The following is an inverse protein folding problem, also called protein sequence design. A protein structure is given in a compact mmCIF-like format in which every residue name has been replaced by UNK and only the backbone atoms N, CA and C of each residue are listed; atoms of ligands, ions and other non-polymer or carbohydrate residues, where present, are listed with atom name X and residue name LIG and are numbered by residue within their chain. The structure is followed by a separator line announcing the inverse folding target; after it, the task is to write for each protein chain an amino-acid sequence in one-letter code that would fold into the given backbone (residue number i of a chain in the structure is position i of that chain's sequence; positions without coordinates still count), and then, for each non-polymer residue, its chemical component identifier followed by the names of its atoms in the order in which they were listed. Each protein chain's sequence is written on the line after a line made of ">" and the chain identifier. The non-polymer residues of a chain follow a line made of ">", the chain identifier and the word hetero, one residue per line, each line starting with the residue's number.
data_IF_671301339710
#
_entry.id   IF_671301339710
#
_cell.length_a   1.000
_cell.length_b   1.000
_cell.length_c   1.000
_cell.angle_alpha   90.00
_cell.angle_beta   90.00
_cell.angle_gamma   90.00
#
_symmetry.space_group_name_H-M   'P 1'
#
loop_
_entity.id
_entity.type
_entity.pdbx_description
1 polymer ?
#
# COMPACT_ATOMS: atom_id res chain seq x y z
N UNK A 1 -62.23 -5.72 23.86
CA UNK A 1 -60.91 -5.02 23.43
C UNK A 1 -59.80 -6.03 23.31
N UNK A 2 -59.53 -5.91 22.17
CA UNK A 2 -58.00 -7.56 21.95
C UNK A 2 -57.22 -6.55 21.59
N UNK A 3 -56.02 -6.43 22.66
CA UNK A 3 -55.13 -5.58 22.06
C UNK A 3 -54.02 -6.59 21.34
N UNK A 4 -53.35 -6.22 20.09
CA UNK A 4 -52.93 -6.32 19.32
C UNK A 4 -51.44 -6.35 19.21
N UNK A 5 -50.34 -6.59 19.60
CA UNK A 5 -49.14 -6.84 20.26
C UNK A 5 -48.60 -6.49 18.36
N UNK A 6 -48.21 -5.75 18.03
CA UNK A 6 -47.13 -5.87 17.00
C UNK A 6 -45.69 -6.05 17.14
N UNK A 7 -45.25 -6.82 17.08
CA UNK A 7 -43.95 -7.56 17.06
C UNK A 7 -43.25 -6.91 16.21
N UNK A 8 -42.22 -5.92 16.43
CA UNK A 8 -41.55 -5.21 15.30
C UNK A 8 -39.91 -6.13 15.20
N UNK A 9 -39.80 -7.06 14.37
CA UNK A 9 -38.78 -7.63 14.22
C UNK A 9 -37.71 -6.77 13.51
N UNK A 10 -36.38 -6.23 14.66
CA UNK A 10 -35.77 -5.38 13.86
C UNK A 10 -34.47 -6.27 13.15
N UNK A 11 -34.37 -6.94 12.39
CA UNK A 11 -33.38 -7.69 11.60
C UNK A 11 -32.34 -7.07 11.25
N UNK A 12 -31.27 -7.58 12.26
CA UNK A 12 -30.31 -6.61 11.96
C UNK A 12 -29.35 -7.30 11.08
N UNK A 13 -29.09 -6.56 9.50
CA UNK A 13 -28.23 -7.12 8.42
C UNK A 13 -26.80 -7.16 9.32
N UNK A 14 -26.37 -8.23 9.24
CA UNK A 14 -24.59 -8.62 9.56
C UNK A 14 -24.21 -8.65 8.45
N UNK A 15 -23.53 -7.54 8.25
CA UNK A 15 -22.49 -7.18 7.28
C UNK A 15 -21.44 -8.06 7.23
N UNK A 16 -21.42 -9.61 7.39
CA UNK A 16 -19.87 -10.12 7.11
C UNK A 16 -18.70 -9.07 6.56
N UNK A 17 -17.94 -8.97 7.14
CA UNK A 17 -16.52 -8.43 6.51
C UNK A 17 -16.30 -9.45 5.02
N UNK A 18 -16.44 -8.83 4.18
CA UNK A 18 -15.80 -8.89 2.86
C UNK A 18 -14.96 -10.19 3.44
N UNK A 19 -14.28 -11.13 2.74
CA UNK A 19 -13.32 -11.69 3.05
C UNK A 19 -12.02 -11.09 1.90
N UNK A 20 -10.81 -11.46 1.93
CA UNK A 20 -10.03 -11.45 1.02
C UNK A 20 -10.17 -12.37 0.04
N UNK A 21 -9.82 -11.81 -1.14
CA UNK A 21 -10.53 -12.78 -2.72
C UNK A 21 -8.65 -12.99 -3.70
N UNK A 22 -8.29 -14.15 -3.77
CA UNK A 22 -7.17 -14.34 -4.84
C UNK A 22 -8.25 -14.05 -6.35
N UNK A 23 -7.36 -12.43 -6.79
CA UNK A 23 -7.54 -12.63 -8.29
C UNK A 23 -6.70 -13.38 -9.31
N UNK A 24 -6.82 -14.25 -10.22
CA UNK A 24 -6.19 -14.97 -11.24
C UNK A 24 -5.77 -14.83 -12.46
N UNK A 25 -4.65 -14.94 -13.03
CA UNK A 25 -4.80 -15.10 -14.27
C UNK A 25 -5.46 -13.54 -14.88
N UNK A 26 -5.62 -12.38 -14.26
CA UNK A 26 -6.06 -11.44 -14.80
C UNK A 26 -5.09 -10.42 -15.44
N UNK A 27 -3.88 -10.64 -14.38
CA UNK A 27 -2.45 -9.80 -14.48
C UNK A 27 -1.35 -10.14 -14.50
N UNK A 28 -0.20 -9.94 -14.88
CA UNK A 28 0.77 -10.01 -14.54
C UNK A 28 1.47 -11.10 -13.33
N UNK A 29 1.01 -10.48 -12.34
CA UNK A 29 1.12 -10.72 -11.19
C UNK A 29 -0.43 -11.38 -10.76
N UNK A 30 -0.39 -12.27 -10.31
CA UNK A 30 -1.68 -12.88 -8.96
C UNK A 30 -1.34 -11.67 -7.89
N UNK A 31 -2.96 -11.44 -7.58
CA UNK A 31 -2.73 -10.73 -6.19
C UNK A 31 -4.19 -11.14 -5.34
N UNK A 32 -4.35 -10.80 -3.65
CA UNK A 32 -5.57 -10.52 -3.05
C UNK A 32 -6.08 -9.51 -3.32
N UNK A 33 -7.14 -9.72 -3.22
CA UNK A 33 -8.10 -8.35 -3.22
C UNK A 33 -9.09 -8.61 -1.82
N UNK A 34 -8.46 -7.43 -1.19
CA UNK A 34 -9.48 -7.05 -0.25
C UNK A 34 -10.73 -5.78 -0.14
N UNK A 35 -11.80 -6.20 -0.22
CA UNK A 35 -12.83 -4.88 -0.67
C UNK A 35 -12.67 -4.45 0.61
N UNK A 36 -13.17 -2.97 0.72
CA UNK A 36 -13.77 -1.61 1.89
C UNK A 36 -15.11 -2.54 2.31
N UNK A 37 -15.57 -2.74 3.37
CA UNK A 37 -16.54 -3.20 4.13
C UNK A 37 -18.07 -2.03 3.78
N UNK A 38 -17.85 -1.01 3.42
CA UNK A 38 -18.67 0.45 2.68
C UNK A 38 -18.11 0.90 1.63
N UNK A 39 -18.49 0.52 0.08
CA UNK A 39 -18.39 0.92 -1.34
C UNK A 39 -19.30 2.22 -1.22
N UNK A 40 -18.39 3.23 -1.30
CA UNK A 40 -19.05 4.50 -1.52
C UNK A 40 -18.99 5.15 -2.86
N UNK A 41 -19.01 6.18 -4.00
CA UNK A 41 -18.68 6.07 -5.07
C UNK A 41 -17.67 6.12 -5.84
N UNK A 42 -16.47 6.70 -5.65
CA UNK A 42 -15.32 6.70 -5.85
C UNK A 42 -14.65 5.59 -4.06
N UNK A 43 -13.73 5.37 -4.19
CA UNK A 43 -13.17 4.55 -3.58
C UNK A 43 -11.58 4.50 -3.55
N UNK A 44 -10.61 5.10 -2.93
CA UNK A 44 -9.37 5.08 -2.70
C UNK A 44 -8.53 3.12 -3.06
N UNK A 45 -7.52 3.24 -3.61
CA UNK A 45 -6.43 1.91 -3.97
C UNK A 45 -5.19 1.95 -3.07
N UNK A 46 -5.32 0.67 -2.47
CA UNK A 46 -4.13 1.16 -1.37
C UNK A 46 -3.39 -0.55 -2.16
N UNK A 47 -2.03 -0.33 -2.98
CA UNK A 47 -0.86 -1.54 -3.60
C UNK A 47 -0.34 -2.05 -2.47
N UNK A 48 -0.18 -3.17 -2.20
CA UNK A 48 1.16 -3.58 -0.91
C UNK A 48 2.10 -4.42 -1.33
N UNK A 49 3.40 -3.98 -1.60
CA UNK A 49 4.22 -4.55 -2.35
C UNK A 49 4.77 -5.89 -1.12
N UNK A 50 5.43 -6.93 -1.06
CA UNK A 50 5.87 -7.57 0.15
C UNK A 50 7.31 -7.63 -0.05
N UNK A 51 7.98 -8.15 1.27
CA UNK A 51 9.07 -8.20 1.48
C UNK A 51 9.97 -10.07 0.20
N UNK A 52 11.19 -10.26 0.28
CA UNK A 52 11.81 -11.13 -0.39
C UNK A 52 11.32 -12.82 0.19
N UNK A 53 10.64 -12.61 1.37
CA UNK A 53 11.08 -13.70 2.51
C UNK A 53 9.49 -14.70 1.81
N UNK A 54 8.35 -13.38 1.16
CA UNK A 54 6.96 -14.36 0.69
C UNK A 54 6.84 -14.30 -0.54
N UNK A 55 7.97 -14.45 -1.36
CA UNK A 55 8.15 -14.63 -2.73
C UNK A 55 8.21 -16.24 -3.35
N UNK A 56 7.54 -16.11 -4.18
CA UNK A 56 7.58 -17.75 -4.67
C UNK A 56 5.93 -17.62 -5.37
N UNK A 57 5.11 -19.04 -5.99
CA UNK A 57 4.27 -19.03 -6.80
C UNK A 57 3.15 -19.27 -6.05
N UNK A 58 3.10 -19.68 -4.91
CA UNK A 58 2.19 -19.91 -3.84
C UNK A 58 1.34 -18.59 -3.48
N UNK A 59 0.11 -18.00 -4.01
CA UNK A 59 -0.39 -16.84 -3.27
C UNK A 59 -0.51 -16.49 -2.13
N UNK A 60 -0.40 -17.34 -1.49
CA UNK A 60 -1.24 -17.74 -0.08
C UNK A 60 -0.08 -17.00 1.07
N UNK A 61 1.61 -17.03 0.34
CA UNK A 61 2.52 -16.40 1.50
C UNK A 61 2.42 -14.73 1.56
N UNK A 62 1.68 -14.24 0.66
CA UNK A 62 1.60 -12.69 0.58
C UNK A 62 0.37 -12.75 2.22
N UNK A 63 -0.29 -13.25 2.84
CA UNK A 63 -1.02 -13.49 3.83
C UNK A 63 -0.46 -14.17 4.90
N UNK A 64 0.97 -14.30 4.94
CA UNK A 64 1.74 -14.29 6.55
C UNK A 64 2.32 -13.49 7.05
N UNK A 65 2.04 -11.81 6.42
CA UNK A 65 2.50 -11.12 7.04
C UNK A 65 2.26 -9.62 6.50
N UNK A 66 2.59 -8.11 6.68
CA UNK A 66 2.00 -7.07 5.89
C UNK A 66 0.25 -6.82 6.09
N UNK A 67 -0.12 -6.23 5.44
CA UNK A 67 -1.29 -5.15 4.68
C UNK A 67 -2.27 -6.40 5.26
N UNK A 68 -2.03 -7.56 4.30
CA UNK A 68 -3.26 -8.39 4.36
C UNK A 68 -3.20 -9.08 5.83
N UNK A 69 -1.86 -9.27 6.43
CA UNK A 69 -2.57 -9.75 7.54
C UNK A 69 -2.92 -9.08 8.85
N UNK A 70 -2.83 -7.78 8.87
CA UNK A 70 -3.61 -6.46 9.35
C UNK A 70 -5.15 -6.52 9.17
N UNK A 71 -5.47 -6.89 7.86
CA UNK A 71 -6.87 -7.24 7.77
C UNK A 71 -7.69 -8.56 8.22
N UNK A 72 -6.62 -9.49 8.61
CA UNK A 72 -7.55 -10.76 9.03
C UNK A 72 -7.14 -10.61 10.35
N UNK A 73 -7.01 -9.93 10.98
CA UNK A 73 -6.51 -9.29 12.34
C UNK A 73 -7.60 -8.58 12.58
N UNK A 74 -8.38 -8.30 11.84
CA UNK A 74 -9.47 -7.13 11.98
C UNK A 74 -9.65 -5.54 11.63
N UNK A 75 -8.13 -5.67 11.35
CA UNK A 75 -8.19 -4.00 10.71
C UNK A 75 -9.10 -3.59 9.32
N UNK A 76 -9.82 -2.41 9.79
CA UNK A 76 -10.95 -2.32 8.78
C UNK A 76 -10.46 -0.71 7.83
N UNK A 77 -10.05 -1.24 6.69
CA UNK A 77 -9.67 -0.30 5.73
C UNK A 77 -10.06 0.57 5.01
N UNK A 78 -10.52 1.49 4.86
CA UNK A 78 -11.42 2.34 4.28
C UNK A 78 -11.38 2.43 2.58
N UNK A 79 -10.44 1.44 1.95
CA UNK A 79 -9.96 1.34 0.41
C UNK A 79 -9.93 0.22 -0.13
N UNK A 80 -10.20 0.25 -1.22
CA UNK A 80 -9.25 -1.15 -1.59
C UNK A 80 -7.37 -1.94 -1.54
N UNK A 81 -8.12 -2.82 -1.21
CA UNK A 81 -6.23 -3.17 -0.79
C UNK A 81 -5.77 -4.19 -1.79
N UNK A 82 -5.21 -4.20 -2.33
CA UNK A 82 -4.65 -5.07 -3.55
C UNK A 82 -2.74 -5.87 -3.25
N UNK A 83 -3.07 -6.97 -2.72
CA UNK A 83 -1.51 -7.14 -2.34
C UNK A 83 -0.64 -8.47 -3.46
N UNK A 84 -0.04 -7.83 -4.10
CA UNK A 84 0.59 -9.13 -5.66
C UNK A 84 1.68 -10.05 -5.24
N UNK A 85 1.27 -11.52 -5.43
CA UNK A 85 2.51 -12.02 -5.00
C UNK A 85 3.63 -11.94 -6.44
N UNK A 86 4.40 -11.92 -5.73
CA UNK A 86 6.09 -11.37 -6.37
C UNK A 86 6.69 -12.97 -6.63
N UNK A 87 6.46 -13.63 -7.87
CA UNK A 87 7.62 -15.33 -8.30
C UNK A 87 8.76 -14.83 -7.45
N UNK A 88 9.44 -14.05 -8.50
CA UNK A 88 10.87 -14.25 -7.72
C UNK A 88 11.43 -12.85 -8.33
N UNK A 89 13.09 -12.31 -8.50
CA UNK A 89 13.49 -11.51 -8.77
C UNK A 89 12.81 -9.78 -8.02
N UNK A 90 13.38 -9.20 -8.54
CA UNK A 90 13.05 -7.61 -7.96
C UNK A 90 11.30 -7.43 -8.44
N UNK A 91 10.50 -6.47 -8.40
CA UNK A 91 9.02 -5.89 -8.61
C UNK A 91 9.35 -4.86 -9.78
N UNK A 92 8.57 -5.36 -10.77
CA UNK A 92 8.75 -4.48 -12.34
C UNK A 92 7.45 -3.65 -12.15
N UNK A 93 7.76 -2.43 -12.75
CA UNK A 93 7.02 -1.35 -12.52
C UNK A 93 5.66 -1.33 -13.36
N UNK A 94 5.81 -1.83 -14.29
CA UNK A 94 4.84 -2.00 -15.12
C UNK A 94 3.31 -3.27 -14.97
N UNK A 95 4.08 -4.58 -14.14
CA UNK A 95 3.34 -5.61 -13.90
C UNK A 95 2.60 -5.23 -12.72
N UNK A 96 3.11 -3.69 -12.02
CA UNK A 96 2.32 -3.67 -10.79
C UNK A 96 1.60 -2.13 -11.22
N UNK A 97 1.48 -1.48 -12.46
CA UNK A 97 0.77 -0.81 -12.63
C UNK A 97 -0.65 -1.43 -13.98
N UNK A 98 -0.13 -2.95 -14.55
CA UNK A 98 -1.17 -3.51 -14.51
C UNK A 98 -2.15 -3.69 -13.84
N UNK A 99 -1.79 -3.81 -12.77
CA UNK A 99 -2.65 -4.15 -11.68
C UNK A 99 -3.63 -3.03 -10.86
N UNK A 100 -2.88 -2.24 -11.37
CA UNK A 100 -3.62 -0.80 -10.81
C UNK A 100 -4.74 -0.46 -11.98
N UNK A 101 -4.50 -0.66 -13.10
CA UNK A 101 -5.30 -0.71 -14.71
C UNK A 101 -6.09 -1.04 -14.37
N UNK A 102 -6.06 -2.56 -14.00
CA UNK A 102 -6.98 -3.55 -14.20
C UNK A 102 -8.20 -3.31 -12.75
N UNK A 103 -7.52 -2.58 -11.18
CA UNK A 103 -8.84 -2.28 -10.37
C UNK A 103 -9.17 -1.08 -11.25
N UNK A 104 -8.86 -0.15 -11.65
CA UNK A 104 -9.27 1.11 -12.31
C UNK A 104 -10.43 0.85 -13.16
N UNK A 105 -10.18 -0.31 -14.11
CA UNK A 105 -10.99 -0.88 -15.12
C UNK A 105 -11.99 -1.51 -14.55
N UNK A 106 -11.84 -2.60 -13.58
CA UNK A 106 -13.12 -3.32 -12.82
C UNK A 106 -13.69 -2.71 -11.58
N UNK A 107 -13.32 -1.75 -10.88
CA UNK A 107 -13.90 -0.93 -9.65
C UNK A 107 -14.27 0.35 -9.93
N UNK A 108 -15.00 1.24 -9.13
CA UNK A 108 -15.10 2.24 -8.88
C UNK A 108 -13.69 3.03 -7.73
N UNK A 109 -12.73 3.15 -8.72
CA UNK A 109 -11.21 3.24 -8.22
C UNK A 109 -11.42 5.37 -8.06
N UNK A 110 -11.00 5.99 -7.12
CA UNK A 110 -10.48 7.03 -7.45
C UNK A 110 -9.11 7.41 -7.97
N UNK A 111 -9.03 7.38 -9.21
CA UNK A 111 -8.12 8.06 -9.37
C UNK A 111 -6.67 8.80 -9.30
N UNK A 112 -7.77 9.55 -8.02
CA UNK A 112 -6.54 10.95 -7.83
C UNK A 112 -6.40 10.52 -5.82
N UNK A 113 -6.48 8.96 -5.60
CA UNK A 113 -5.91 8.51 -4.18
C UNK A 113 -5.85 7.11 -4.77
N UNK A 114 -4.72 6.99 -5.35
CA UNK A 114 -4.36 5.63 -5.31
C UNK A 114 -2.78 5.88 -4.83
N UNK A 115 -2.70 4.71 -3.91
CA UNK A 115 -1.52 4.42 -2.87
C UNK A 115 -0.64 3.35 -3.08
N UNK A 116 1.01 3.44 -3.08
CA UNK A 116 1.63 2.06 -2.88
C UNK A 116 2.31 2.11 -1.68
N UNK A 117 2.24 1.31 -1.12
CA UNK A 117 3.46 0.44 0.38
C UNK A 117 4.19 -0.76 0.03
N UNK A 118 5.16 -0.70 0.78
CA UNK A 118 5.98 -2.17 0.99
C UNK A 118 7.18 -2.08 1.61
N UNK A 119 7.19 -2.97 1.70
CA UNK A 119 8.27 -3.43 3.10
C UNK A 119 9.76 -4.27 2.79
N UNK A 120 11.05 -3.58 2.94
CA UNK A 120 12.13 -4.60 2.29
C UNK A 120 12.63 -4.36 0.81
N UNK A 121 12.00 -5.86 0.00
CA UNK A 121 12.30 -5.85 -1.65
C UNK A 121 10.79 -5.06 -1.86
N UNK A 122 10.09 -5.15 -1.02
CA UNK A 122 8.57 -4.05 -1.69
C UNK A 122 8.71 -2.72 -1.48
N UNK A 123 9.57 -2.32 -0.49
CA UNK A 123 10.09 -1.05 -0.11
C UNK A 123 10.82 -0.43 -1.64
N UNK A 124 11.92 -1.27 -1.99
CA UNK A 124 12.39 -0.90 -3.48
C UNK A 124 11.45 -0.75 -4.12
N UNK A 125 10.10 -2.16 -4.74
CA UNK A 125 9.32 -2.04 -5.58
C UNK A 125 8.59 -0.92 -5.06
N UNK A 126 8.39 -0.21 -4.23
CA UNK A 126 7.35 1.13 -4.25
C UNK A 126 8.26 2.18 -4.65
N UNK A 127 9.23 2.03 -4.20
CA UNK A 127 10.18 3.26 -5.14
C UNK A 127 10.18 3.63 -6.79
N UNK A 128 10.20 2.41 -6.82
CA UNK A 128 10.40 1.64 -8.03
C UNK A 128 9.33 2.23 -9.26
N UNK A 129 7.82 1.50 -8.17
CA UNK A 129 6.81 2.18 -9.22
C UNK A 129 6.57 3.73 -8.95
N UNK A 130 6.63 4.04 -7.93
CA UNK A 130 6.67 6.02 -8.06
C UNK A 130 7.43 6.27 -8.69
N UNK A 131 8.88 6.17 -8.97
CA UNK A 131 9.47 6.63 -9.74
C UNK A 131 9.37 6.42 -10.94
N UNK A 132 8.72 5.79 -11.92
CA UNK A 132 8.55 5.33 -13.02
C UNK A 132 6.98 6.03 -13.39
N UNK A 133 6.51 5.79 -12.25
CA UNK A 133 4.37 6.46 -12.46
C UNK A 133 4.29 7.49 -11.53
N UNK A 134 4.76 8.60 -11.46
CA UNK A 134 4.79 9.42 -10.12
C UNK A 134 3.53 10.29 -10.50
N UNK A 135 2.72 10.05 -11.81
CA UNK A 135 1.59 10.77 -12.13
C UNK A 135 0.21 10.04 -11.47
N UNK A 136 0.40 8.40 -11.18
CA UNK A 136 -0.43 7.47 -11.00
C UNK A 136 -0.22 7.85 -9.40
N UNK A 137 0.33 8.29 -8.20
CA UNK A 137 0.10 8.16 -7.11
C UNK A 137 0.23 9.09 -6.22
N UNK A 138 -0.83 9.09 -5.46
CA UNK A 138 -1.10 10.02 -4.69
C UNK A 138 -0.15 10.18 -3.22
N UNK A 139 0.08 9.75 -2.87
CA UNK A 139 1.41 9.26 -1.78
C UNK A 139 1.82 7.63 -1.52
N UNK A 140 3.33 7.75 -1.19
CA UNK A 140 3.62 6.18 -0.80
C UNK A 140 4.34 6.14 0.89
N UNK A 141 4.47 4.81 1.15
CA UNK A 141 4.74 4.62 2.56
C UNK A 141 5.99 3.08 2.30
N UNK A 142 7.21 3.53 2.56
CA UNK A 142 8.41 2.88 2.22
C UNK A 142 8.81 2.30 3.33
N UNK A 143 8.91 1.11 3.93
CA UNK A 143 9.41 0.24 5.20
C UNK A 143 10.48 -0.52 4.87
N UNK A 144 11.90 -0.24 5.49
CA UNK A 144 13.27 -0.92 5.26
C UNK A 144 13.79 -1.09 4.45
N UNK A 145 13.86 -0.18 3.28
CA UNK A 145 14.93 -0.26 2.03
C UNK A 145 15.14 0.93 1.68
N UNK A 146 15.25 0.79 0.53
CA UNK A 146 15.82 1.71 -0.54
C UNK A 146 14.90 2.55 -1.60
N UNK A 147 16.00 3.07 -2.41
CA UNK A 147 15.25 2.77 -4.07
C UNK A 147 16.98 3.59 -5.10
N UNK A 148 16.28 3.57 -6.15
CA UNK A 148 17.33 3.96 -7.27
C UNK A 148 17.12 5.86 -7.40
N UNK A 149 18.61 5.94 -7.13
CA UNK A 149 19.12 7.24 -6.89
C UNK A 149 18.68 8.21 -8.23
N UNK A 150 18.93 7.49 -9.38
CA UNK A 150 18.37 7.75 -10.42
C UNK A 150 16.75 8.53 -10.21
N UNK A 151 15.69 7.59 -10.26
CA UNK A 151 14.62 7.77 -10.01
C UNK A 151 14.15 9.31 -9.17
N UNK A 152 15.38 10.18 -8.41
CA UNK A 152 15.14 10.57 -7.62
C UNK A 152 14.18 11.81 -7.57
N UNK A 153 13.88 12.42 -8.96
CA UNK A 153 13.57 13.41 -8.92
C UNK A 153 12.08 13.53 -9.83
N UNK A 154 11.81 12.08 -10.39
CA UNK A 154 10.45 11.79 -10.14
C UNK A 154 9.08 11.21 -8.67
N UNK A 155 10.58 10.80 -7.91
CA UNK A 155 10.33 10.15 -6.48
C UNK A 155 10.03 11.83 -5.22
N UNK A 156 10.30 13.01 -5.90
CA UNK A 156 10.44 14.18 -5.68
C UNK A 156 9.24 14.89 -5.98
N UNK A 157 8.25 14.36 -6.42
CA UNK A 157 6.92 14.97 -6.98
C UNK A 157 5.53 14.31 -6.17
N UNK A 158 5.88 13.42 -5.42
CA UNK A 158 4.97 12.10 -4.63
C UNK A 158 5.26 12.22 -3.41
N UNK A 159 4.32 12.84 -2.12
CA UNK A 159 4.43 12.61 -0.90
C UNK A 159 5.15 10.98 -0.19
N UNK A 160 5.91 11.21 0.39
CA UNK A 160 6.62 9.80 0.70
C UNK A 160 7.18 9.64 2.51
N UNK A 161 6.41 8.57 2.95
CA UNK A 161 6.76 8.61 4.12
C UNK A 161 7.73 7.08 4.40
N UNK A 162 8.95 7.63 4.37
CA UNK A 162 10.10 6.85 4.55
C UNK A 162 10.12 6.19 6.35
N UNK A 163 10.12 4.89 6.29
CA UNK A 163 10.12 4.17 7.51
C UNK A 163 11.12 2.96 7.98
N UNK A 164 12.13 3.65 8.77
CA UNK A 164 12.85 2.21 8.72
C UNK A 164 13.78 2.12 10.63
N UNK A 165 14.06 0.98 10.63
CA UNK A 165 14.63 0.69 12.45
C UNK A 165 16.18 0.92 12.28
N UNK A 166 16.73 1.47 13.58
CA UNK A 166 17.68 2.16 13.50
C UNK A 166 19.09 0.61 14.01
N UNK A 167 17.97 -0.59 14.01
CA UNK A 167 18.54 -1.45 14.54
C UNK A 167 18.45 -2.48 13.15
N UNK A 168 18.46 -2.01 12.13
CA UNK A 168 17.76 -3.37 11.13
C UNK A 168 19.52 -3.59 10.24
N UNK A 169 19.45 -4.90 10.55
CA UNK A 169 20.75 -5.68 10.11
C UNK A 169 20.59 -6.38 8.92
N UNK A 170 19.54 -6.57 8.01
CA UNK A 170 19.54 -7.00 7.11
C UNK A 170 19.25 -6.15 5.98
N UNK A 171 18.70 -4.85 5.98
CA UNK A 171 18.80 -3.65 4.96
C UNK A 171 19.50 -2.53 5.81
N UNK A 172 20.82 -1.78 5.81
CA UNK A 172 21.12 -0.92 6.53
C UNK A 172 20.01 0.24 6.55
N UNK A 173 20.13 1.04 7.47
CA UNK A 173 19.53 2.23 7.24
C UNK A 173 20.08 3.32 6.46
N UNK A 174 21.16 3.27 6.14
CA UNK A 174 21.97 3.78 5.08
C UNK A 174 21.23 3.99 3.66
N UNK A 175 20.34 2.85 3.20
CA UNK A 175 19.94 2.86 2.15
C UNK A 175 18.49 3.27 2.40
N UNK A 176 17.83 3.80 2.77
CA UNK A 176 16.49 5.06 3.23
C UNK A 176 17.42 6.17 3.03
N UNK A 177 18.26 6.28 4.32
CA UNK A 177 18.71 7.94 4.01
C UNK A 177 19.87 8.12 2.67
N UNK A 178 20.16 7.32 1.75
CA UNK A 178 20.89 7.58 0.65
C UNK A 178 19.26 8.14 -0.13
N UNK A 179 18.49 7.69 -0.62
CA UNK A 179 17.04 7.29 -1.17
C UNK A 179 16.73 8.95 -1.18
N UNK A 180 16.50 9.23 0.22
CA UNK A 180 15.91 10.50 0.84
C UNK A 180 16.69 11.50 0.64
N UNK A 181 18.03 11.64 0.89
CA UNK A 181 18.96 12.48 0.75
C UNK A 181 19.41 12.93 -1.02
N UNK A 182 19.12 11.86 -1.77
CA UNK A 182 18.73 12.03 -3.25
C UNK A 182 17.73 13.23 -4.11
N UNK A 183 16.55 12.54 -3.13
CA UNK A 183 15.38 13.49 -3.37
C UNK A 183 15.44 14.84 -3.01
N UNK A 184 15.73 15.10 -1.69
CA UNK A 184 15.63 16.33 -1.29
C UNK A 184 17.30 17.21 -1.93
N UNK A 185 18.08 16.06 -2.31
CA UNK A 185 19.34 17.07 -3.54
C UNK A 185 18.55 17.54 -5.22
N UNK A 186 17.88 16.75 -5.33
CA UNK A 186 16.47 17.13 -6.23
C UNK A 186 15.67 18.08 -5.87
N UNK A 187 14.95 18.38 -5.79
CA UNK A 187 13.96 19.06 -4.82
C UNK A 187 13.93 19.32 -3.18
N UNK A 188 14.88 20.44 -2.60
CA UNK A 188 14.94 20.69 -1.00
C UNK A 188 13.56 20.62 -0.63
N UNK A 189 12.45 20.83 -0.81
CA UNK A 189 11.06 21.25 -0.70
C UNK A 189 10.04 19.75 -0.73
N UNK A 190 10.82 18.85 -1.43
CA UNK A 190 10.31 17.62 -1.94
C UNK A 190 9.57 16.92 -0.34
N UNK A 191 8.13 16.61 -0.76
CA UNK A 191 7.38 16.25 0.32
C UNK A 191 7.75 14.59 1.02
N UNK A 192 8.95 14.44 1.25
CA UNK A 192 9.57 13.31 1.59
C UNK A 192 10.39 13.35 3.39
N UNK A 193 9.42 12.56 3.92
CA UNK A 193 10.14 12.39 5.36
C UNK A 193 10.77 10.83 5.69
N UNK A 194 11.79 10.71 6.48
CA UNK A 194 12.29 9.33 7.14
C UNK A 194 12.40 9.87 8.39
N UNK A 195 11.34 8.83 8.51
CA UNK A 195 11.02 8.27 10.09
C UNK A 195 11.91 6.88 10.55
N UNK A 196 12.85 7.10 11.68
CA UNK A 196 13.91 6.32 12.09
C UNK A 196 13.43 5.60 13.90
N UNK A 197 12.90 4.49 13.34
CA UNK A 197 12.21 3.87 14.60
C UNK A 197 13.24 3.75 15.39
N UNK A 198 13.59 3.87 16.71
CA UNK A 198 14.41 3.64 17.31
C UNK A 198 14.45 1.98 18.16
N UNK A 199 15.33 1.33 18.00
CA UNK A 199 15.22 0.11 18.52
C UNK A 199 14.57 -1.00 17.62
N UNK A 200 14.24 -0.60 16.12
CA UNK A 200 13.51 -1.40 15.77
C UNK A 200 14.55 -2.36 14.35
N UNK A 201 14.17 -3.21 14.45
CA UNK A 201 15.10 -3.98 13.27
C UNK A 201 14.04 -4.46 12.50
N UNK A 202 14.42 -5.02 11.31
CA UNK A 202 13.78 -5.35 10.14
C UNK A 202 12.63 -6.10 10.00
N UNK A 203 12.10 -6.69 11.31
CA UNK A 203 11.15 -7.76 11.41
C UNK A 203 9.91 -6.70 12.46
N UNK A 204 10.74 -6.42 13.42
CA UNK A 204 9.74 -5.55 14.38
C UNK A 204 9.03 -4.45 13.68
N UNK A 205 9.78 -3.59 12.05
CA UNK A 205 8.52 -2.30 11.93
C UNK A 205 7.30 -3.28 10.94
N UNK A 206 7.82 -4.46 10.68
CA UNK A 206 6.12 -4.86 10.03
C UNK A 206 5.23 -4.58 10.87
N UNK A 207 5.12 -4.67 12.26
CA UNK A 207 4.22 -4.57 12.92
C UNK A 207 3.35 -3.52 12.58
N UNK A 208 3.89 -2.57 11.64
CA UNK A 208 3.09 -0.74 10.93
C UNK A 208 1.65 -1.18 10.64
N UNK A 209 2.23 -1.99 9.74
CA UNK A 209 0.86 -2.83 8.84
C UNK A 209 -0.64 -3.09 9.73
N UNK A 210 -0.54 -3.44 10.84
CA UNK A 210 -1.32 -4.06 11.61
C UNK A 210 -1.76 -2.67 12.42
N UNK A 211 -1.82 -1.41 12.38
CA UNK A 211 -2.30 -0.29 12.81
C UNK A 211 -2.69 0.72 11.71
N UNK A 212 -3.72 1.33 12.30
CA UNK A 212 -4.30 2.08 10.87
C UNK A 212 -3.77 3.97 11.12
N UNK A 213 -2.39 3.81 11.46
CA UNK A 213 -1.98 4.99 11.58
C UNK A 213 -1.20 5.06 10.60
N UNK A 214 -0.55 4.01 9.90
CA UNK A 214 0.22 3.95 8.37
C UNK A 214 -0.73 4.59 7.12
N UNK A 215 -2.07 3.36 7.47
CA UNK A 215 -3.00 3.91 6.23
C UNK A 215 -3.78 5.26 6.50
N UNK A 216 -3.71 5.99 7.61
CA UNK A 216 -5.03 6.56 7.84
C UNK A 216 -3.69 8.41 6.87
N UNK A 217 -2.27 8.05 7.33
CA UNK A 217 -1.54 8.60 7.13
C UNK A 217 -1.38 8.82 5.23
N UNK A 218 -1.64 7.39 4.59
CA UNK A 218 -1.77 7.83 3.00
C UNK A 218 -3.48 8.20 2.56
N UNK A 219 -4.28 7.79 3.76
CA UNK A 219 -5.33 8.57 3.19
C UNK A 219 -5.91 9.87 3.09
N UNK A 220 -5.39 10.32 3.67
CA UNK A 220 -4.55 12.14 3.51
C UNK A 220 -4.68 12.67 2.63
N UNK A 221 -3.77 11.73 1.84
CA UNK A 221 -3.30 12.69 0.38
C UNK A 221 -4.25 12.16 -0.74
N UNK A 222 -4.42 13.56 -1.36
CA UNK A 222 -4.93 13.29 -2.25
C UNK A 222 -4.04 13.87 -3.62
N UNK A 223 -3.94 13.07 -5.02
CA UNK A 223 -2.90 14.03 -6.21
C UNK A 223 -3.77 15.52 -6.46
N UNK A 224 -2.57 16.51 -6.29
CA UNK A 224 -2.82 17.42 -6.44
C UNK A 224 -3.28 17.78 -8.02
N UNK A 225 -4.35 18.45 -8.46
CA UNK A 225 -4.67 18.34 -10.32
C UNK A 225 -3.86 19.33 -10.77
N UNK A 226 -3.10 19.11 -11.82
CA UNK A 226 -1.84 19.56 -12.61
C UNK A 226 -2.95 20.44 -13.44
N UNK A 227 -2.95 21.95 -13.06
CA UNK A 227 -3.53 23.00 -14.01
C UNK A 227 -3.14 22.81 -15.53
N UNK A 228 -3.50 21.91 -16.10
CA UNK A 228 -3.05 22.32 -17.38
C UNK A 228 -3.61 23.95 -18.08
N UNK A 229 -2.77 24.49 -17.92
CA UNK A 229 -2.36 25.66 -18.58
C UNK A 229 -2.64 25.73 -19.80
#
# INVERSE_FOLDING_TARGET
>A
MKAVFKVFLLLWAFHAAAQPKAVLNKTSYQFWLNEPKEVKDKMPLIVFLHGRSLSGTDINRVKRYGALKGVEKGLDIPAYLVAPQLPSGPWNADKVDEIVSYMINTYNIDEDRIYVTGMSLGSYGTMKYVGEYPDRIAAAVSICGGGDVQDACNLAQVPIKVIHGDKDFIVPLSESQKIVNAIKKCNKQAPVELEVVKGGNHGSVEDLYRHMDLYNWLLQHTKEKKNTL
#
